data_IF_605095562208
#
_entry.id   IF_605095562208
#
_cell.length_a   1.000
_cell.length_b   1.000
_cell.length_c   1.000
_cell.angle_alpha   90.00
_cell.angle_beta   90.00
_cell.angle_gamma   90.00
#
_symmetry.space_group_name_H-M   'P 1'
#
loop_
_entity.id
_entity.type
_entity.pdbx_description
1 polymer ?
#
# COMPACT_ATOMS: atom_id res chain seq x y z
N UNK A 1 -45.46 -26.35 29.54
CA UNK A 1 -45.50 -25.76 28.58
C UNK A 1 -45.81 -24.42 28.47
N UNK A 2 -45.89 -23.46 29.07
CA UNK A 2 -46.02 -22.08 29.00
C UNK A 2 -44.61 -21.55 29.52
N UNK A 3 -43.93 -21.94 30.07
CA UNK A 3 -42.19 -21.61 30.54
C UNK A 3 -41.53 -21.94 29.50
N UNK A 4 -41.84 -23.00 28.09
CA UNK A 4 -41.31 -22.83 27.09
C UNK A 4 -41.62 -21.65 25.69
N UNK A 5 -42.67 -21.82 25.95
CA UNK A 5 -43.29 -21.13 24.65
C UNK A 5 -42.76 -19.40 25.20
N UNK A 6 -42.65 -18.83 26.81
CA UNK A 6 -42.01 -17.65 26.98
C UNK A 6 -40.71 -17.70 26.91
N UNK A 7 -40.00 -18.92 26.72
CA UNK A 7 -38.33 -19.04 26.62
C UNK A 7 -37.90 -18.68 24.84
N UNK A 8 -39.28 -18.68 24.31
CA UNK A 8 -39.25 -19.05 22.88
C UNK A 8 -39.07 -17.73 21.90
N UNK A 9 -40.31 -17.09 23.02
CA UNK A 9 -40.87 -15.53 22.70
C UNK A 9 -39.18 -14.39 23.33
N UNK A 10 -38.65 -14.96 24.26
CA UNK A 10 -37.91 -13.94 24.44
C UNK A 10 -36.32 -14.31 23.26
N UNK A 11 -36.43 -15.45 22.98
CA UNK A 11 -35.21 -15.79 22.26
C UNK A 11 -35.60 -15.05 20.95
N UNK A 12 -36.28 -15.22 20.28
CA UNK A 12 -37.56 -14.29 19.07
C UNK A 12 -37.21 -12.92 19.29
N UNK A 13 -37.20 -12.82 20.44
CA UNK A 13 -37.53 -10.87 20.55
C UNK A 13 -35.71 -10.48 20.90
N UNK A 14 -34.71 -11.13 21.34
CA UNK A 14 -33.41 -10.80 20.76
C UNK A 14 -32.58 -11.28 19.47
N UNK A 15 -33.04 -12.69 19.11
CA UNK A 15 -32.04 -12.90 17.71
C UNK A 15 -32.63 -11.99 16.34
N UNK A 16 -34.36 -11.84 16.50
CA UNK A 16 -34.41 -11.04 15.33
C UNK A 16 -34.09 -9.53 14.88
N UNK A 17 -33.47 -8.94 16.29
CA UNK A 17 -33.01 -7.71 16.46
C UNK A 17 -30.88 -7.13 15.79
N UNK A 18 -30.63 -8.84 16.10
CA UNK A 18 -29.65 -8.98 16.51
C UNK A 18 -28.82 -9.02 14.56
N UNK A 19 -29.95 -10.37 14.21
CA UNK A 19 -29.94 -10.05 12.72
C UNK A 19 -30.34 -9.27 12.04
N UNK A 20 -31.29 -8.35 11.97
CA UNK A 20 -31.44 -7.01 11.37
C UNK A 20 -30.28 -6.13 11.35
N UNK A 21 -29.29 -6.17 12.63
CA UNK A 21 -28.47 -5.37 12.89
C UNK A 21 -26.90 -5.73 12.06
N UNK A 22 -26.55 -6.96 12.22
CA UNK A 22 -25.69 -7.61 11.17
C UNK A 22 -25.81 -7.68 9.71
N UNK A 23 -27.25 -7.91 9.11
CA UNK A 23 -27.98 -8.09 8.03
C UNK A 23 -27.19 -6.13 7.40
N UNK A 24 -27.79 -5.12 8.41
CA UNK A 24 -27.43 -3.97 7.96
C UNK A 24 -26.22 -3.26 8.35
N UNK A 25 -25.40 -3.51 9.09
CA UNK A 25 -24.22 -3.69 8.80
C UNK A 25 -23.30 -4.07 7.78
N UNK A 26 -23.99 -5.38 7.21
CA UNK A 26 -22.96 -6.17 6.00
C UNK A 26 -23.41 -5.11 4.67
N UNK A 27 -25.04 -4.76 4.90
CA UNK A 27 -25.22 -3.56 3.22
C UNK A 27 -24.86 -3.26 3.47
N UNK A 28 -24.60 -2.07 4.75
CA UNK A 28 -23.23 -0.59 4.81
C UNK A 28 -22.62 -1.00 4.04
N UNK A 29 -21.85 -2.07 4.92
CA UNK A 29 -20.44 -1.84 4.31
C UNK A 29 -19.79 -2.25 3.42
N UNK A 30 -20.94 -3.36 2.22
CA UNK A 30 -21.04 -3.49 1.24
C UNK A 30 -21.04 -2.26 0.62
N UNK A 31 -21.84 -1.46 0.50
CA UNK A 31 -22.09 -0.27 -0.02
C UNK A 31 -20.80 0.51 -0.18
N UNK A 32 -19.86 0.74 0.90
CA UNK A 32 -19.20 1.50 1.27
C UNK A 32 -18.07 1.06 0.38
N UNK A 33 -17.95 -0.48 0.04
CA UNK A 33 -16.47 -1.40 -0.09
C UNK A 33 -16.97 -1.44 -1.66
N UNK A 34 -18.20 -0.57 -2.59
CA UNK A 34 -18.38 -0.99 -3.89
C UNK A 34 -18.34 0.72 -4.43
N UNK A 35 -18.14 1.53 -3.23
CA UNK A 35 -18.10 3.26 -3.77
C UNK A 35 -17.65 4.22 -2.87
N UNK A 36 -16.00 4.63 -3.59
CA UNK A 36 -15.66 5.76 -3.31
C UNK A 36 -16.09 6.80 -3.32
N UNK A 37 -15.28 7.79 -2.71
CA UNK A 37 -15.76 9.18 -2.75
C UNK A 37 -15.31 9.45 -4.35
N UNK A 38 -15.77 10.75 -4.90
CA UNK A 38 -15.26 11.03 -5.98
C UNK A 38 -14.29 11.92 -6.00
N UNK A 39 -13.31 12.09 -6.50
CA UNK A 39 -12.19 12.58 -6.73
C UNK A 39 -11.56 13.86 -8.00
N UNK A 40 -11.05 14.46 -7.78
CA UNK A 40 -10.62 15.42 -8.74
C UNK A 40 -9.10 14.73 -9.26
N UNK A 41 -9.20 14.23 -10.76
CA UNK A 41 -7.48 13.73 -10.68
C UNK A 41 -6.88 14.84 -11.63
N UNK A 42 -5.28 14.68 -11.68
CA UNK A 42 -4.94 15.75 -12.25
C UNK A 42 -4.64 15.10 -13.05
N UNK A 43 -4.20 15.24 -14.92
CA UNK A 43 -4.06 15.15 -16.09
C UNK A 43 -2.62 14.46 -15.91
N UNK A 44 -2.36 13.11 -15.96
CA UNK A 44 -0.64 12.69 -15.87
C UNK A 44 -0.62 12.75 -17.22
N UNK A 45 -0.06 12.46 -17.95
CA UNK A 45 0.80 12.14 -19.28
C UNK A 45 1.46 10.88 -19.51
N UNK A 46 1.94 9.94 -19.67
CA UNK A 46 2.57 8.86 -19.61
C UNK A 46 3.66 8.96 -20.27
N UNK A 47 4.81 8.89 -19.81
CA UNK A 47 6.09 8.57 -20.48
C UNK A 47 6.55 8.17 -21.89
N UNK A 48 6.75 7.90 -23.02
CA UNK A 48 7.01 6.87 -24.12
C UNK A 48 8.56 7.11 -24.01
N UNK A 49 9.32 8.10 -23.59
CA UNK A 49 10.79 7.78 -24.07
C UNK A 49 11.47 6.81 -23.28
N UNK A 50 12.69 6.23 -23.55
CA UNK A 50 13.30 5.53 -23.04
C UNK A 50 13.86 5.63 -21.46
N UNK A 51 14.36 6.64 -21.20
CA UNK A 51 14.62 7.43 -19.94
C UNK A 51 13.07 7.40 -18.91
N UNK A 52 12.24 7.78 -19.21
CA UNK A 52 10.86 7.84 -18.73
C UNK A 52 10.48 6.01 -18.29
N UNK A 53 10.33 5.59 -18.84
CA UNK A 53 10.30 3.84 -18.86
C UNK A 53 11.53 3.34 -17.94
N UNK A 54 12.19 3.48 -18.19
CA UNK A 54 13.64 3.05 -17.28
C UNK A 54 13.26 3.45 -15.55
N UNK A 55 13.08 4.99 -15.66
CA UNK A 55 12.63 5.64 -14.55
C UNK A 55 11.19 5.01 -13.99
N UNK A 56 10.62 4.81 -14.19
CA UNK A 56 8.95 3.73 -14.46
C UNK A 56 9.45 2.70 -13.73
N UNK A 57 10.17 1.70 -14.19
CA UNK A 57 10.50 0.47 -14.02
C UNK A 57 11.30 0.20 -12.57
N UNK A 58 11.99 1.49 -12.68
CA UNK A 58 12.93 1.50 -11.12
C UNK A 58 11.52 2.27 -10.51
N UNK A 59 10.99 3.10 -10.06
CA UNK A 59 10.25 3.41 -9.28
C UNK A 59 8.94 2.04 -9.06
N UNK A 60 8.62 1.30 -9.82
CA UNK A 60 7.74 0.09 -9.47
C UNK A 60 8.36 -1.19 -8.73
N UNK A 61 9.81 -1.07 -9.03
CA UNK A 61 10.46 -2.15 -8.12
C UNK A 61 10.95 -1.01 -6.84
N UNK A 62 11.65 -0.18 -6.22
CA UNK A 62 11.57 0.48 -4.61
C UNK A 62 10.14 0.66 -4.26
N UNK A 63 8.60 1.19 -4.91
CA UNK A 63 7.68 1.19 -4.20
C UNK A 63 6.63 -0.28 -3.88
N UNK A 64 7.42 -1.12 -4.51
CA UNK A 64 7.00 -2.77 -4.46
C UNK A 64 5.97 -3.05 -4.80
N UNK A 65 5.58 -2.55 -6.12
CA UNK A 65 4.56 -3.08 -7.18
C UNK A 65 4.65 -4.79 -7.29
N UNK A 66 5.65 -4.91 -8.09
CA UNK A 66 6.09 -6.54 -7.90
C UNK A 66 5.87 -7.35 -6.64
N UNK A 67 5.83 -6.08 -5.30
CA UNK A 67 5.42 -7.60 -4.16
C UNK A 67 4.09 -7.63 -4.04
N UNK A 68 3.26 -7.28 -4.83
CA UNK A 68 1.86 -7.52 -4.48
C UNK A 68 1.01 -8.13 -5.93
N UNK A 69 1.98 -7.72 -7.14
CA UNK A 69 1.25 -7.98 -8.58
C UNK A 69 2.16 -8.92 -9.11
N UNK A 70 3.50 -9.56 -8.50
CA UNK A 70 4.17 -10.35 -9.24
C UNK A 70 5.38 -9.41 -10.14
N UNK A 71 6.84 -10.25 -10.25
CA UNK A 71 7.54 -10.11 -10.94
C UNK A 71 7.35 -9.83 -12.47
N UNK A 72 6.53 -10.08 -12.91
CA UNK A 72 6.22 -10.02 -14.26
C UNK A 72 4.98 -8.89 -14.11
N UNK A 73 4.15 -8.12 -13.24
CA UNK A 73 2.55 -7.87 -13.21
C UNK A 73 1.74 -8.35 -13.47
N UNK A 74 1.61 -9.91 -13.76
CA UNK A 74 0.72 -10.61 -13.62
C UNK A 74 -0.28 -10.95 -13.16
N UNK A 75 -0.07 -10.05 -11.57
CA UNK A 75 -1.03 -10.20 -10.43
C UNK A 75 -1.33 -11.47 -9.93
N UNK A 76 -1.16 -11.36 -8.52
CA UNK A 76 -1.19 -12.28 -7.70
C UNK A 76 -2.48 -12.04 -6.91
N UNK A 77 -2.87 -13.64 -6.23
CA UNK A 77 -3.59 -13.47 -4.82
C UNK A 77 -3.40 -13.04 -3.70
N UNK A 78 -3.54 -11.93 -3.19
CA UNK A 78 -3.32 -11.38 -1.56
C UNK A 78 -4.43 -11.40 -0.46
N UNK A 79 -5.70 -11.63 -0.59
CA UNK A 79 -5.83 -12.78 0.29
C UNK A 79 -6.56 -13.40 -0.34
N UNK A 80 -6.98 -14.74 -0.40
CA UNK A 80 -7.65 -15.95 -0.09
C UNK A 80 -8.09 -16.49 1.32
N UNK A 81 -8.81 -15.56 1.95
CA UNK A 81 -9.39 -16.29 3.41
C UNK A 81 -10.92 -16.17 3.24
N UNK A 82 -11.17 -17.48 3.26
CA UNK A 82 -12.80 -17.98 3.58
C UNK A 82 -13.29 -17.72 4.71
N UNK A 83 -14.53 -17.28 5.74
CA UNK A 83 -15.38 -16.87 4.69
C UNK A 83 -15.36 -15.47 4.13
N UNK A 84 -13.50 -14.40 4.70
CA UNK A 84 -13.64 -13.02 4.61
C UNK A 84 -13.81 -12.23 3.18
N UNK A 85 -13.05 -13.19 2.51
CA UNK A 85 -13.19 -12.88 1.12
C UNK A 85 -12.19 -13.41 -0.02
N UNK A 86 -12.13 -12.93 -1.02
CA UNK A 86 -11.39 -13.03 -1.93
C UNK A 86 -10.58 -11.92 -3.02
N UNK A 87 -9.14 -11.46 -2.39
CA UNK A 87 -8.73 -9.89 -2.91
C UNK A 87 -7.75 -10.25 -3.55
N UNK A 88 -7.52 -10.41 -5.23
CA UNK A 88 -6.29 -10.38 -5.99
C UNK A 88 -5.55 -9.09 -6.35
N UNK A 89 -4.45 -9.02 -6.33
CA UNK A 89 -4.01 -7.69 -6.85
C UNK A 89 -3.92 -8.03 -8.21
N UNK A 90 -4.45 -7.38 -8.79
CA UNK A 90 -4.65 -7.92 -10.47
C UNK A 90 -3.61 -8.04 -11.78
N UNK A 91 -3.38 -8.67 -12.79
CA UNK A 91 -3.00 -8.37 -13.57
C UNK A 91 -2.60 -6.89 -14.25
N UNK A 92 -1.92 -6.43 -13.84
CA UNK A 92 -1.48 -5.10 -14.49
C UNK A 92 -1.29 -5.08 -16.28
N UNK A 93 -0.44 -6.20 -16.97
CA UNK A 93 -0.08 -6.00 -18.44
C UNK A 93 -1.66 -6.09 -19.09
N UNK A 94 -1.31 -6.22 -20.42
CA UNK A 94 -2.36 -5.66 -21.82
C UNK A 94 -3.07 -7.26 -21.60
N UNK A 95 -2.31 -8.46 -21.36
CA UNK A 95 -2.70 -9.84 -21.53
C UNK A 95 -4.11 -10.22 -21.20
N UNK A 96 -4.71 -10.97 -21.20
CA UNK A 96 -5.46 -11.53 -20.66
C UNK A 96 -6.13 -11.76 -19.46
N UNK A 97 -7.46 -11.22 -18.53
CA UNK A 97 -7.37 -10.91 -17.70
C UNK A 97 -6.32 -9.83 -16.93
N UNK A 98 -5.73 -9.23 -17.63
CA UNK A 98 -5.26 -8.14 -17.13
C UNK A 98 -5.70 -6.32 -17.05
N UNK A 99 -5.86 -5.50 -16.27
CA UNK A 99 -6.76 -4.12 -16.75
C UNK A 99 -5.71 -3.38 -17.91
N UNK A 100 -4.22 -3.57 -17.90
CA UNK A 100 -3.39 -2.71 -18.84
C UNK A 100 -4.17 -2.14 -20.05
N UNK A 101 -4.76 -3.20 -20.74
CA UNK A 101 -5.43 -2.84 -21.91
C UNK A 101 -6.69 -1.87 -21.89
N UNK A 102 -7.67 -1.89 -20.72
CA UNK A 102 -8.76 -1.14 -20.23
C UNK A 102 -8.58 -0.11 -20.03
N UNK A 103 -7.51 0.32 -18.85
CA UNK A 103 -7.15 1.43 -17.87
C UNK A 103 -6.90 2.49 -18.86
N UNK A 104 -7.63 3.49 -18.94
CA UNK A 104 -7.24 4.96 -19.60
C UNK A 104 -6.51 5.21 -18.23
N UNK A 105 -5.57 6.56 -18.62
CA UNK A 105 -4.55 7.26 -18.20
C UNK A 105 -4.87 7.82 -16.36
N UNK A 106 -6.46 8.46 -16.84
CA UNK A 106 -7.08 8.62 -15.61
C UNK A 106 -7.05 7.08 -14.82
N UNK A 107 -7.64 6.56 -15.28
CA UNK A 107 -8.06 5.26 -14.37
C UNK A 107 -6.77 4.73 -13.49
N UNK A 108 -5.26 4.75 -14.13
CA UNK A 108 -4.30 4.60 -13.71
C UNK A 108 -3.71 5.73 -12.64
N UNK A 109 -3.87 6.93 -12.84
CA UNK A 109 -3.75 8.20 -11.77
C UNK A 109 -4.84 7.64 -10.83
N UNK A 110 -6.08 7.62 -11.06
CA UNK A 110 -7.05 7.17 -10.14
C UNK A 110 -6.60 6.13 -8.78
N UNK A 111 -6.51 5.27 -9.73
CA UNK A 111 -5.98 3.64 -8.95
C UNK A 111 -4.69 4.25 -7.90
N UNK A 112 -3.30 4.66 -8.38
CA UNK A 112 -2.30 4.62 -8.17
C UNK A 112 -2.70 6.17 -6.73
N UNK A 113 -2.99 6.83 -7.08
CA UNK A 113 -3.25 8.38 -6.43
C UNK A 113 -4.15 8.26 -5.25
N UNK A 114 -5.31 7.56 -5.73
CA UNK A 114 -6.37 8.01 -5.26
C UNK A 114 -6.94 6.72 -4.36
N UNK A 115 -6.59 5.59 -4.93
CA UNK A 115 -6.98 4.27 -4.41
C UNK A 115 -7.98 3.73 -4.85
N UNK A 116 -8.89 4.25 -5.83
CA UNK A 116 -10.20 4.34 -6.89
C UNK A 116 -10.11 3.08 -7.95
N UNK A 117 -10.54 2.30 -7.87
CA UNK A 117 -10.67 1.34 -9.42
C UNK A 117 -11.37 2.35 -10.26
N UNK A 118 -11.07 1.97 -11.68
CA UNK A 118 -12.17 2.20 -12.80
C UNK A 118 -13.93 2.14 -12.78
N UNK A 119 -13.77 1.00 -12.08
CA UNK A 119 -15.13 1.12 -11.80
C UNK A 119 -15.76 1.97 -10.81
N UNK A 120 -15.13 2.47 -9.97
CA UNK A 120 -15.53 3.41 -8.57
C UNK A 120 -15.69 2.96 -7.72
N UNK A 121 -15.10 1.40 -7.45
CA UNK A 121 -15.31 1.07 -5.83
C UNK A 121 -13.84 1.25 -5.78
N UNK A 122 -13.84 1.39 -4.07
CA UNK A 122 -12.21 1.37 -3.31
C UNK A 122 -11.38 0.38 -3.58
N UNK A 123 -10.15 0.57 -3.29
CA UNK A 123 -9.06 -0.08 -3.20
C UNK A 123 -9.13 -0.71 -1.73
N UNK A 124 -8.72 -1.96 -1.33
CA UNK A 124 -8.50 -1.95 -0.15
C UNK A 124 -6.88 -2.61 -0.36
N UNK A 125 -6.46 -2.59 0.84
CA UNK A 125 -4.75 -3.32 0.56
C UNK A 125 -3.67 -2.73 -0.17
N UNK A 126 -4.07 -2.17 -1.83
CA UNK A 126 -3.08 -1.51 -2.27
C UNK A 126 -2.89 -0.03 -1.39
N UNK A 127 -1.36 0.68 -0.98
CA UNK A 127 -1.13 1.24 -0.07
C UNK A 127 -0.88 2.51 -0.87
N UNK A 128 -2.32 3.03 -1.40
CA UNK A 128 -2.29 4.46 -2.34
C UNK A 128 -2.17 5.40 -1.23
N UNK A 129 -2.27 5.33 0.02
CA UNK A 129 -1.84 6.74 0.78
C UNK A 129 -0.53 7.19 0.23
N UNK A 130 0.69 6.01 0.73
CA UNK A 130 1.77 5.86 0.07
C UNK A 130 2.08 6.68 -1.44
N UNK A 131 1.58 6.57 -2.32
CA UNK A 131 1.20 6.76 -3.60
C UNK A 131 0.83 7.86 -3.87
N UNK A 132 -0.14 8.44 -2.91
CA UNK A 132 -0.70 10.22 -3.39
C UNK A 132 0.47 10.75 -3.17
N UNK A 133 1.61 10.69 -2.80
CA UNK A 133 2.97 11.48 -2.68
C UNK A 133 3.35 11.24 -3.92
N UNK A 134 3.35 10.31 -4.89
CA UNK A 134 4.22 10.90 -6.70
C UNK A 134 3.96 11.95 -6.77
N UNK A 135 5.32 12.49 -7.64
CA UNK A 135 5.12 13.81 -7.82
C UNK A 135 4.60 13.45 -9.05
N UNK A 136 4.21 14.53 -10.50
CA UNK A 136 3.78 14.32 -11.58
C UNK A 136 4.51 13.36 -12.92
N UNK A 137 5.52 14.03 -12.59
CA UNK A 137 6.75 13.25 -13.70
C UNK A 137 6.92 12.22 -13.22
N UNK A 138 7.34 11.58 -11.88
CA UNK A 138 7.34 10.57 -11.34
C UNK A 138 5.96 9.13 -11.70
N UNK A 139 5.12 9.63 -11.82
CA UNK A 139 4.01 9.15 -11.88
C UNK A 139 3.50 8.84 -13.40
N UNK A 140 4.36 9.89 -14.36
CA UNK A 140 4.00 9.72 -15.30
C UNK A 140 4.89 8.95 -15.94
N UNK A 141 6.19 8.96 -15.46
CA UNK A 141 7.29 7.40 -15.75
C UNK A 141 6.81 6.17 -15.35
N UNK A 142 5.75 5.90 -14.36
CA UNK A 142 5.94 4.77 -13.42
C UNK A 142 4.63 4.26 -14.49
N UNK A 143 3.12 4.79 -14.93
CA UNK A 143 2.31 4.88 -15.62
C UNK A 143 2.63 4.11 -17.16
N UNK A 144 3.76 5.11 -17.81
CA UNK A 144 4.71 4.91 -18.69
C UNK A 144 4.94 3.24 -18.76
N UNK A 145 5.52 3.36 -17.85
CA UNK A 145 5.84 1.78 -18.05
C UNK A 145 5.01 0.40 -17.55
N UNK A 146 4.20 0.80 -17.00
CA UNK A 146 3.16 -0.19 -16.31
C UNK A 146 2.89 -0.26 -17.76
N UNK A 147 2.28 0.62 -18.88
CA UNK A 147 1.87 0.36 -20.05
C UNK A 147 2.40 -0.38 -21.00
N UNK A 148 3.93 0.04 -20.90
CA UNK A 148 5.03 -0.74 -21.98
C UNK A 148 5.10 -2.05 -21.52
N UNK A 149 4.80 -2.70 -20.01
CA UNK A 149 5.07 -4.16 -19.93
C UNK A 149 4.39 -5.16 -21.07
N UNK A 150 5.22 -6.32 -21.59
CA UNK A 150 4.93 -7.32 -22.49
C UNK A 150 3.17 -7.72 -21.86
N UNK A 151 3.02 -7.96 -22.72
CA UNK A 151 1.23 -8.66 -21.99
C UNK A 151 1.41 -10.45 -21.37
N UNK A 152 1.10 -10.48 -20.78
CA UNK A 152 0.95 -11.57 -20.03
C UNK A 152 -0.51 -12.17 -19.44
N UNK A 153 -0.96 -13.71 -20.00
CA UNK A 153 -2.14 -13.92 -19.70
C UNK A 153 -2.46 -14.65 -17.98
N UNK A 154 -3.31 -13.43 -17.09
CA UNK A 154 -3.46 -14.39 -15.89
C UNK A 154 -5.16 -13.72 -15.56
N UNK A 155 -5.94 -14.32 -15.79
CA UNK A 155 -6.89 -14.04 -15.05
C UNK A 155 -7.31 -14.61 -13.65
N UNK A 156 -7.18 -13.39 -12.90
CA UNK A 156 -7.30 -13.90 -11.57
C UNK A 156 -9.06 -13.91 -11.30
N UNK A 157 -9.78 -13.31 -11.62
CA UNK A 157 -10.96 -12.72 -11.67
C UNK A 157 -11.53 -11.82 -10.59
N UNK A 158 -12.58 -11.36 -10.27
CA UNK A 158 -13.36 -9.95 -9.46
C UNK A 158 -12.36 -10.55 -7.99
N UNK A 159 -12.73 -9.02 -7.30
CA UNK A 159 -12.73 -9.05 -5.95
C UNK A 159 -13.68 -9.95 -5.05
N UNK A 160 -13.87 -10.61 -4.57
CA UNK A 160 -14.98 -10.96 -4.04
C UNK A 160 -15.13 -11.39 -2.18
N UNK A 161 -15.79 -9.75 -2.11
CA UNK A 161 -15.91 -9.96 -0.04
C UNK A 161 -17.22 -9.97 0.48
N UNK A 162 -17.33 -10.82 1.12
CA UNK A 162 -18.32 -11.49 1.88
C UNK A 162 -18.47 -11.34 3.11
N UNK A 163 -19.87 -11.64 3.96
CA UNK A 163 -19.71 -11.73 5.30
C UNK A 163 -19.00 -12.74 5.70
N UNK A 164 -18.28 -12.53 7.20
CA UNK A 164 -18.04 -11.30 7.39
C UNK A 164 -17.08 -9.91 7.36
N UNK A 165 -16.57 -10.48 6.51
CA UNK A 165 -15.29 -9.65 5.58
C UNK A 165 -15.89 -8.35 4.72
N UNK A 166 -17.45 -7.99 4.70
CA UNK A 166 -18.07 -6.72 4.25
C UNK A 166 -17.88 -5.89 5.83
N UNK A 167 -18.71 -6.40 6.73
CA UNK A 167 -18.24 -5.79 8.13
C UNK A 167 -16.93 -4.97 8.32
N UNK A 168 -15.81 -6.46 8.17
CA UNK A 168 -14.70 -5.82 8.92
C UNK A 168 -14.21 -4.63 8.32
N UNK A 169 -13.96 -5.09 6.87
CA UNK A 169 -13.39 -4.27 5.65
C UNK A 169 -14.43 -2.38 5.22
N UNK A 170 -15.76 -3.21 5.33
CA UNK A 170 -16.16 -2.08 5.08
C UNK A 170 -17.20 -1.54 5.87
N UNK A 171 -16.75 -1.77 7.33
CA UNK A 171 -17.33 -0.83 8.75
C UNK A 171 -16.10 -0.73 9.81
N UNK A 172 -15.63 -1.41 10.17
CA UNK A 172 -15.11 -1.63 10.60
C UNK A 172 -13.17 -0.64 10.33
N UNK A 173 -12.87 -1.28 9.75
CA UNK A 173 -11.70 -1.05 9.24
C UNK A 173 -11.42 0.45 7.78
N UNK A 174 -12.79 0.46 7.52
CA UNK A 174 -13.22 1.88 6.80
C UNK A 174 -12.62 2.58 6.75
N UNK A 175 -12.82 3.59 8.01
CA UNK A 175 -12.08 4.94 7.97
C UNK A 175 -10.41 4.69 7.73
N UNK A 176 -9.70 3.45 7.79
CA UNK A 176 -8.44 3.58 7.88
C UNK A 176 -7.57 2.60 6.35
N UNK A 177 -8.76 2.80 5.32
CA UNK A 177 -8.43 2.23 4.20
C UNK A 177 -8.06 3.68 3.43
N UNK A 178 -6.67 3.83 2.48
CA UNK A 178 -5.67 4.64 2.07
C UNK A 178 -6.99 5.64 1.27
N UNK A 179 -8.16 5.26 0.77
CA UNK A 179 -9.10 6.08 -0.11
C UNK A 179 -9.47 7.27 1.31
N UNK A 180 -9.53 7.25 2.11
CA UNK A 180 -10.33 7.67 3.48
C UNK A 180 -9.18 8.36 4.17
N UNK A 181 -8.30 8.04 4.30
CA UNK A 181 -6.96 8.93 4.83
C UNK A 181 -6.37 9.83 3.58
N UNK A 182 -6.11 9.78 2.60
CA UNK A 182 -5.54 10.38 1.55
C UNK A 182 -6.39 12.32 1.66
N UNK A 183 -5.71 13.12 1.46
CA UNK A 183 -6.27 14.39 1.22
C UNK A 183 -6.01 14.53 -0.26
N UNK A 184 -6.96 14.06 -0.80
CA UNK A 184 -7.00 14.82 -2.63
C UNK A 184 -7.42 15.20 -3.15
N UNK A 185 -7.02 16.45 -2.14
CA UNK A 185 -7.38 18.18 -2.62
C UNK A 185 -5.22 18.87 -2.91
N UNK A 186 -4.88 17.41 -2.13
CA UNK A 186 -3.61 17.98 -1.72
C UNK A 186 -2.26 17.35 -2.67
N UNK A 187 -2.83 16.42 -4.02
CA UNK A 187 -2.58 15.19 -4.49
C UNK A 187 -1.90 15.91 -5.74
N UNK A 188 -0.78 15.24 -5.88
CA UNK A 188 -0.07 15.47 -7.39
C UNK A 188 1.02 17.06 -6.98
N UNK A 189 1.57 17.48 -8.03
CA UNK A 189 2.86 18.35 -8.31
C UNK A 189 3.91 17.91 -9.00
N UNK A 190 5.35 18.86 -8.32
CA UNK A 190 6.64 18.17 -8.59
C UNK A 190 7.34 17.01 -7.29
N UNK A 191 8.04 16.58 -7.62
CA UNK A 191 8.88 15.72 -7.07
C UNK A 191 10.00 16.82 -6.82
N UNK A 192 10.26 17.14 -5.24
CA UNK A 192 11.57 17.41 -5.08
C UNK A 192 12.61 16.44 -6.34
N UNK A 193 13.64 18.18 -6.09
CA UNK A 193 15.02 17.62 -7.43
C UNK A 193 15.68 16.69 -6.54
N UNK A 194 16.10 15.36 -7.13
CA UNK A 194 17.04 14.74 -6.70
C UNK A 194 18.22 14.99 -6.36
N UNK A 195 18.51 15.02 -4.93
CA UNK A 195 19.28 15.61 -4.24
C UNK A 195 19.65 14.94 -2.97
N UNK A 196 20.98 14.89 -2.41
CA UNK A 196 21.15 14.50 -1.30
C UNK A 196 20.90 15.16 -0.07
N UNK A 197 19.36 15.30 -0.16
CA UNK A 197 18.53 16.55 0.80
C UNK A 197 17.46 15.48 1.77
N UNK A 198 17.39 16.31 2.87
CA UNK A 198 16.18 15.66 3.70
C UNK A 198 14.80 15.77 3.19
N UNK A 199 14.47 16.70 2.28
CA UNK A 199 13.21 16.69 1.43
C UNK A 199 13.15 15.93 0.30
N UNK A 200 14.06 15.57 -0.14
CA UNK A 200 14.23 14.32 -1.18
C UNK A 200 13.80 13.02 -0.31
N UNK A 201 14.92 12.84 0.57
CA UNK A 201 14.69 11.90 1.57
C UNK A 201 13.07 11.81 2.14
N UNK A 202 12.54 12.44 2.60
CA UNK A 202 10.81 12.78 2.70
C UNK A 202 10.51 12.14 1.94
N UNK A 203 10.35 12.39 0.35
CA UNK A 203 9.65 12.14 -0.36
C UNK A 203 10.16 10.74 -0.77
N UNK A 204 11.46 9.99 -0.89
CA UNK A 204 11.42 8.87 -0.78
C UNK A 204 10.81 7.95 0.07
N UNK A 205 10.98 8.22 1.41
CA UNK A 205 10.12 7.67 2.25
C UNK A 205 9.20 7.07 1.73
N UNK A 206 8.28 8.25 1.35
CA UNK A 206 6.76 8.42 1.42
C UNK A 206 6.20 6.86 0.19
N UNK A 207 7.26 7.41 -0.73
CA UNK A 207 7.07 6.38 -2.40
C UNK A 207 7.51 5.03 -1.97
N UNK A 208 8.66 4.35 -1.07
CA UNK A 208 8.42 3.27 -0.91
C UNK A 208 7.87 3.12 0.53
N UNK A 209 6.73 3.40 1.02
CA UNK A 209 6.23 2.85 2.47
C UNK A 209 6.65 2.77 3.11
N UNK A 210 7.70 3.27 3.74
CA UNK A 210 8.84 2.65 4.90
C UNK A 210 7.58 3.11 6.18
N UNK A 211 7.03 3.59 6.00
CA UNK A 211 5.58 4.10 7.39
C UNK A 211 5.01 3.01 7.64
N UNK A 212 4.75 1.86 6.36
CA UNK A 212 3.64 1.06 6.30
C UNK A 212 4.54 -0.04 7.64
N UNK A 213 5.83 -0.27 7.63
CA UNK A 213 6.41 -1.43 8.45
C UNK A 213 6.37 -0.53 9.53
N UNK A 214 7.44 0.68 9.73
CA UNK A 214 8.07 1.67 10.59
C UNK A 214 7.58 2.67 11.38
N UNK A 215 6.11 2.64 11.32
CA UNK A 215 5.07 3.62 11.69
C UNK A 215 4.74 4.70 10.87
N UNK A 216 4.34 5.75 11.09
CA UNK A 216 3.90 6.83 10.10
C UNK A 216 5.21 7.78 11.13
N UNK A 217 5.65 7.92 12.13
CA UNK A 217 6.21 8.56 12.33
C UNK A 217 8.03 7.82 12.59
N UNK A 218 7.85 6.69 12.49
CA UNK A 218 9.34 5.89 11.72
C UNK A 218 10.21 5.55 12.88
N UNK A 219 9.28 5.56 14.59
CA UNK A 219 9.52 5.12 15.56
C UNK A 219 9.12 3.91 15.89
N UNK A 220 8.51 2.84 15.09
CA UNK A 220 8.44 1.47 15.04
C UNK A 220 7.15 1.18 15.56
N UNK A 221 6.53 -0.20 14.94
CA UNK A 221 5.40 -0.60 14.61
C UNK A 221 5.38 -2.03 15.94
N UNK A 222 6.49 -2.54 17.03
CA UNK A 222 6.28 -3.50 16.83
C UNK A 222 5.36 -3.84 18.28
N UNK A 223 4.47 -4.86 17.83
CA UNK A 223 3.33 -5.22 18.85
C UNK A 223 2.21 -4.83 18.36
N UNK A 224 2.26 -4.21 17.22
CA UNK A 224 0.98 -3.85 16.85
C UNK A 224 0.32 -5.09 16.09
N UNK A 225 -0.38 -5.28 15.48
CA UNK A 225 -1.11 -7.00 15.36
C UNK A 225 -1.79 -7.03 13.83
N UNK A 226 -1.85 -5.85 13.22
CA UNK A 226 -2.63 -5.48 12.05
C UNK A 226 -1.64 -5.04 10.85
N UNK A 227 -0.68 -4.67 11.43
CA UNK A 227 1.09 -4.22 10.21
C UNK A 227 1.69 -5.10 10.56
N UNK A 228 2.61 -5.07 9.47
CA UNK A 228 3.95 -5.61 8.97
C UNK A 228 4.77 -4.99 9.91
N UNK A 229 5.76 -5.63 10.96
CA UNK A 229 6.68 -4.92 11.87
C UNK A 229 7.81 -4.76 11.26
N UNK A 230 8.12 -3.24 11.29
CA UNK A 230 9.71 -2.97 12.01
C UNK A 230 9.86 -2.24 12.78
N UNK A 231 11.15 -1.78 13.22
CA UNK A 231 11.92 -1.21 14.21
C UNK A 231 11.72 0.19 14.19
N UNK A 232 11.92 0.97 15.03
CA UNK A 232 12.39 2.40 14.97
C UNK A 232 13.53 2.45 14.80
N UNK A 233 13.48 3.38 13.67
CA UNK A 233 14.55 3.76 12.41
C UNK A 233 14.54 5.36 12.53
N UNK A 234 14.10 5.83 13.68
CA UNK A 234 14.45 7.83 14.10
C UNK A 234 16.16 7.32 15.07
N UNK A 235 16.77 8.48 15.61
CA UNK A 235 18.32 8.31 16.29
C UNK A 235 17.61 7.85 17.56
N UNK A 236 16.66 7.63 17.62
CA UNK A 236 15.95 6.93 18.89
C UNK A 236 16.03 5.37 19.67
N UNK A 237 15.69 5.01 18.07
CA UNK A 237 16.16 3.64 17.89
C UNK A 237 16.95 2.74 17.46
N UNK A 238 16.60 1.41 16.23
CA UNK A 238 17.57 0.84 15.64
C UNK A 238 18.98 1.33 15.15
N UNK A 239 18.78 2.33 14.16
CA UNK A 239 20.03 3.22 13.45
C UNK A 239 21.09 4.09 14.47
N UNK A 240 20.36 3.99 15.94
CA UNK A 240 21.15 5.14 16.78
C UNK A 240 22.67 5.00 16.92
N UNK A 241 23.68 5.31 16.46
CA UNK A 241 25.30 5.29 16.28
C UNK A 241 25.81 4.74 14.44
N UNK A 242 24.56 4.26 13.92
CA UNK A 242 24.62 3.71 12.88
C UNK A 242 25.61 5.16 12.01
N UNK A 243 26.27 4.82 11.16
CA UNK A 243 26.51 5.60 9.89
C UNK A 243 26.29 5.36 8.71
N UNK A 244 26.01 6.19 7.68
CA UNK A 244 25.57 6.77 6.53
C UNK A 244 26.46 5.59 5.76
N UNK A 245 27.42 4.95 5.96
CA UNK A 245 27.77 3.26 5.14
C UNK A 245 26.78 2.16 6.03
N UNK A 246 26.50 1.65 6.85
CA UNK A 246 25.97 1.15 7.67
C UNK A 246 24.54 1.05 7.38
N UNK A 247 24.03 2.10 7.28
CA UNK A 247 22.74 2.47 6.55
C UNK A 247 22.82 1.61 4.93
N UNK A 248 23.05 2.08 4.47
CA UNK A 248 23.32 2.10 2.68
C UNK A 248 23.73 0.94 2.81
N UNK A 249 24.56 0.00 3.57
CA UNK A 249 24.98 -1.38 3.26
C UNK A 249 23.25 -2.26 3.64
N UNK A 250 22.67 -2.15 4.71
CA UNK A 250 21.55 -2.62 5.13
C UNK A 250 20.51 -2.49 4.07
N UNK A 251 20.34 -1.12 3.85
CA UNK A 251 19.12 -0.82 2.95
C UNK A 251 19.60 -1.81 1.27
N UNK A 252 21.13 -1.89 1.02
CA UNK A 252 21.08 -2.62 -0.38
C UNK A 252 21.23 -3.83 0.32
N UNK A 253 21.53 -4.48 0.89
CA UNK A 253 22.58 -5.90 1.28
C UNK A 253 21.40 -6.41 2.39
N UNK A 254 20.92 -5.89 2.78
CA UNK A 254 19.75 -6.56 4.17
C UNK A 254 20.93 -6.67 5.25
N UNK A 255 22.26 -6.63 5.50
CA UNK A 255 23.28 -7.02 6.42
C UNK A 255 23.54 -5.41 7.29
N UNK A 256 23.22 -6.32 8.58
CA UNK A 256 23.16 -4.84 9.54
C UNK A 256 24.58 -4.58 10.04
N UNK A 257 24.67 -3.72 10.54
CA UNK A 257 26.62 -3.58 11.13
C UNK A 257 27.11 -4.59 12.58
N UNK A 258 26.01 -5.34 12.94
CA UNK A 258 26.46 -6.40 13.63
C UNK A 258 26.68 -7.82 12.48
N UNK A 259 26.61 -7.19 11.42
CA UNK A 259 26.78 -8.89 10.39
C UNK A 259 25.11 -9.45 10.32
N UNK A 260 24.29 -9.22 11.10
CA UNK A 260 23.00 -10.31 10.84
C UNK A 260 22.32 -9.72 8.88
N UNK A 261 22.07 -10.99 8.60
CA UNK A 261 20.99 -11.08 7.40
C UNK A 261 19.39 -10.65 8.11
N UNK A 262 19.17 -9.40 7.38
CA UNK A 262 17.96 -9.28 7.54
C UNK A 262 16.71 -9.96 6.90
N UNK A 263 15.97 -10.68 7.40
CA UNK A 263 14.50 -11.46 6.60
C UNK A 263 14.42 -10.60 5.54
N UNK A 264 13.90 -11.15 4.32
CA UNK A 264 12.99 -10.75 3.06
C UNK A 264 11.53 -10.45 3.55
N UNK A 265 10.88 -10.03 2.64
CA UNK A 265 9.13 -9.88 2.52
C UNK A 265 8.78 -11.75 2.70
N UNK A 266 8.97 -12.21 1.69
CA UNK A 266 8.73 -13.44 2.02
C UNK A 266 8.58 -14.51 3.18
N UNK A 267 9.50 -13.76 4.20
CA UNK A 267 9.94 -14.18 5.13
C UNK A 267 9.15 -13.28 6.47
N UNK A 268 8.92 -12.27 6.42
CA UNK A 268 7.77 -11.42 6.78
C UNK A 268 8.99 -10.59 7.56
N UNK A 269 9.83 -9.95 6.51
CA UNK A 269 11.04 -9.17 7.17
C UNK A 269 10.79 -7.57 6.01
N UNK A 270 12.27 -6.85 6.11
CA UNK A 270 12.12 -6.09 4.84
C UNK A 270 12.67 -6.55 3.55
N UNK A 271 11.83 -5.67 2.70
CA UNK A 271 11.89 -5.77 0.98
C UNK A 271 12.96 -5.14 0.91
N UNK A 272 14.44 -5.37 1.73
CA UNK A 272 15.72 -4.87 1.23
C UNK A 272 16.17 -5.25 -0.33
N UNK A 273 15.84 -6.72 -0.85
CA UNK A 273 16.34 -6.68 -2.25
C UNK A 273 15.87 -5.70 -3.21
N UNK A 274 14.84 -5.12 -3.28
CA UNK A 274 14.16 -4.11 -3.71
C UNK A 274 14.68 -2.86 -3.63
N UNK A 275 15.07 -2.51 -2.52
CA UNK A 275 16.34 -1.67 -2.65
C UNK A 275 17.80 -1.31 -3.10
N UNK A 276 17.99 -3.00 -3.41
CA UNK A 276 19.65 -2.92 -4.21
C UNK A 276 19.88 -1.78 -4.92
N UNK A 277 19.05 -1.23 -5.60
CA UNK A 277 18.90 -0.38 -6.79
C UNK A 277 19.60 0.93 -6.34
N UNK A 278 19.20 1.43 -5.16
CA UNK A 278 19.11 2.76 -4.67
C UNK A 278 20.45 3.31 -4.78
N UNK A 279 20.56 4.69 -5.61
CA UNK A 279 22.04 5.37 -5.86
C UNK A 279 22.44 5.97 -4.82
N UNK A 280 23.38 6.44 -4.67
CA UNK A 280 24.22 7.23 -3.41
C UNK A 280 23.51 8.40 -3.23
N UNK A 281 22.90 9.17 -4.48
CA UNK A 281 21.99 10.24 -4.11
C UNK A 281 20.73 9.64 -3.42
N UNK A 282 19.66 8.65 -3.49
CA UNK A 282 19.05 8.34 -3.05
C UNK A 282 19.00 8.03 -1.28
N UNK A 283 20.13 6.91 -1.15
CA UNK A 283 20.74 6.54 0.02
C UNK A 283 20.85 8.09 1.02
N UNK A 284 21.57 9.02 0.44
CA UNK A 284 22.25 9.79 1.13
C UNK A 284 20.76 10.92 1.49
N UNK A 285 19.80 11.29 0.75
CA UNK A 285 18.37 11.61 0.72
C UNK A 285 18.06 10.80 1.97
N UNK A 286 17.70 9.89 2.12
CA UNK A 286 17.29 9.01 2.93
C UNK A 286 17.95 9.05 4.32
N UNK A 287 18.83 9.13 4.16
CA UNK A 287 20.24 9.21 5.95
C UNK A 287 19.94 10.41 6.25
N UNK A 288 19.81 12.07 5.13
CA UNK A 288 19.70 13.12 5.86
C UNK A 288 18.02 13.03 6.38
N UNK A 289 17.29 12.71 5.95
CA UNK A 289 15.30 12.54 6.14
C UNK A 289 16.03 12.40 7.59
N UNK A 290 16.19 10.57 7.58
CA UNK A 290 16.23 10.52 9.13
C UNK A 290 16.91 11.20 10.18
N UNK A 291 18.09 11.60 10.09
CA UNK A 291 19.33 12.69 10.97
C UNK A 291 18.01 13.93 11.23
N UNK A 292 17.37 14.24 10.02
CA UNK A 292 16.68 15.68 10.66
C UNK A 292 15.56 14.98 11.63
N UNK A 293 15.15 13.75 11.55
CA UNK A 293 14.17 13.61 12.67
C UNK A 293 14.40 14.17 13.73
N UNK A 294 13.34 14.38 15.13
CA UNK A 294 13.66 14.05 16.38
C UNK A 294 14.07 12.62 16.85
N UNK A 295 14.62 12.16 17.61
CA UNK A 295 15.49 11.14 18.46
C UNK A 295 13.60 10.67 19.12
N UNK A 296 13.49 9.56 18.69
CA UNK A 296 11.44 9.35 19.49
C UNK A 296 11.80 8.27 20.34
N UNK A 297 11.70 7.91 21.41
CA UNK A 297 11.38 6.51 21.91
C UNK A 297 10.53 5.55 20.97
N UNK A 298 10.66 4.05 21.51
CA UNK A 298 9.65 3.08 20.26
C UNK A 298 8.58 3.80 20.89
N UNK A 299 7.66 3.78 19.46
CA UNK A 299 6.39 3.39 20.20
C UNK A 299 5.53 2.26 20.73
N UNK A 300 4.86 2.66 21.65
CA UNK A 300 4.58 1.50 22.51
C UNK A 300 3.04 0.43 21.44
N UNK A 301 2.89 -0.15 21.52
CA UNK A 301 1.31 -1.26 21.33
C UNK A 301 0.33 -0.39 21.66
#
# INVERSE_FOLDING_TARGET
>A
MKTLKWVAIILVIMIVPLVIAIAGLHFAGRQRLNKAPDVALATVSPATDEAGLERGQYLASISGCTSCHGEDLRGEVFIDEAPIGYVPAPNLTSGAGGIGATYTDADWESAIRHGVAADGRMMVTMPADHYAHYGDDDLAALIGYLKSVPPVDNDLGPRQIQFPGTVIFGVLAYTNWPVNVIDHASVGGNAPEAAPSAEYGAYMVSIMSCQSCHAENLAGNYGQLDTPQGPNITLGGEVAGWSEEDFARTLRTGTTPDGELLKTTAEGGMPWPQYAGLSDTEVQALWAYINSLEPLPNNTP
#
